data_IF_962499651984
#
_entry.id   IF_962499651984
#
_cell.length_a   1.000
_cell.length_b   1.000
_cell.length_c   1.000
_cell.angle_alpha   90.00
_cell.angle_beta   90.00
_cell.angle_gamma   90.00
#
_symmetry.space_group_name_H-M   'P 1'
#
loop_
_entity.id
_entity.type
_entity.pdbx_description
1 polymer ?
#
# COMPACT_ATOMS: atom_id res chain seq x y z
N UNK A 1 -47.10 33.70 -36.62
CA UNK A 1 -46.54 34.90 -35.27
C UNK A 1 -45.98 33.94 -33.94
N UNK A 2 -45.14 33.14 -34.29
CA UNK A 2 -44.12 32.62 -33.30
C UNK A 2 -42.86 32.25 -33.55
N UNK A 3 -42.64 32.09 -35.12
CA UNK A 3 -41.17 31.88 -35.26
C UNK A 3 -40.13 33.11 -35.27
N UNK A 4 -40.82 34.49 -35.22
CA UNK A 4 -40.12 35.43 -35.65
C UNK A 4 -39.23 36.21 -34.09
N UNK A 5 -40.09 35.67 -33.05
CA UNK A 5 -39.33 35.84 -31.71
C UNK A 5 -38.35 35.05 -31.76
N UNK A 6 -38.57 33.61 -31.51
CA UNK A 6 -37.15 32.99 -31.56
C UNK A 6 -35.80 32.97 -32.17
N UNK A 7 -35.96 33.43 -33.48
CA UNK A 7 -34.62 34.19 -34.18
C UNK A 7 -34.17 35.39 -33.83
N UNK A 8 -34.92 35.70 -32.87
CA UNK A 8 -34.51 36.96 -32.31
C UNK A 8 -33.65 36.75 -31.13
N UNK A 9 -34.28 35.78 -30.31
CA UNK A 9 -33.38 35.67 -29.21
C UNK A 9 -32.33 34.76 -29.12
N UNK A 10 -31.98 34.20 -30.44
CA UNK A 10 -30.92 33.88 -30.47
C UNK A 10 -29.88 34.52 -31.14
N UNK A 11 -30.26 35.12 -32.34
CA UNK A 11 -29.42 36.71 -32.22
C UNK A 11 -28.87 37.22 -31.56
N UNK A 12 -29.81 37.30 -30.59
CA UNK A 12 -29.40 37.82 -29.19
C UNK A 12 -28.19 37.28 -28.04
N UNK A 13 -28.62 36.18 -28.20
CA UNK A 13 -27.35 35.37 -27.11
C UNK A 13 -26.21 35.15 -27.92
N UNK A 14 -26.23 35.22 -29.39
CA UNK A 14 -25.09 34.94 -30.15
C UNK A 14 -24.23 36.54 -30.01
N UNK A 15 -24.76 37.23 -30.30
CA UNK A 15 -24.14 38.63 -29.66
C UNK A 15 -23.53 38.77 -28.53
N UNK A 16 -24.28 38.33 -27.52
CA UNK A 16 -23.94 38.31 -25.97
C UNK A 16 -22.59 37.28 -25.94
N UNK A 17 -22.55 36.01 -27.27
CA UNK A 17 -21.42 35.52 -26.89
C UNK A 17 -20.28 35.94 -27.55
N UNK A 18 -20.65 36.54 -28.52
CA UNK A 18 -19.55 37.30 -29.58
C UNK A 18 -18.67 38.78 -29.39
N UNK A 19 -19.50 39.30 -28.49
CA UNK A 19 -19.24 40.67 -27.65
C UNK A 19 -18.36 40.18 -26.23
N UNK A 20 -16.75 39.64 -26.31
CA UNK A 20 -15.88 39.17 -25.30
C UNK A 20 -16.09 41.16 -24.87
N UNK A 21 -17.20 40.89 -23.49
CA UNK A 21 -17.05 41.87 -22.32
C UNK A 21 -15.52 41.21 -21.92
N UNK A 22 -14.44 42.46 -21.95
CA UNK A 22 -13.51 41.79 -21.05
C UNK A 22 -14.14 41.73 -19.61
N UNK A 23 -13.60 40.54 -18.72
CA UNK A 23 -14.01 40.30 -17.69
C UNK A 23 -13.07 41.25 -16.74
N UNK A 24 -13.95 41.76 -15.79
CA UNK A 24 -13.32 42.61 -14.98
C UNK A 24 -12.05 42.01 -14.41
N UNK A 25 -10.80 42.47 -15.09
CA UNK A 25 -9.09 42.36 -14.22
C UNK A 25 -9.93 42.10 -12.88
N UNK A 26 -9.58 40.92 -11.72
CA UNK A 26 -9.47 41.31 -10.74
C UNK A 26 -8.78 42.50 -10.09
N UNK A 27 -9.47 42.88 -9.66
CA UNK A 27 -8.88 44.29 -8.70
C UNK A 27 -7.78 43.81 -7.74
N UNK A 28 -5.89 43.56 -8.30
CA UNK A 28 -5.53 43.03 -7.81
C UNK A 28 -5.07 44.16 -6.83
N UNK A 29 -6.02 43.54 -5.19
CA UNK A 29 -5.45 43.94 -4.65
C UNK A 29 -4.03 44.30 -3.90
N UNK A 30 -3.43 45.42 -3.39
CA UNK A 30 -2.14 45.35 -3.70
C UNK A 30 -1.63 44.64 -2.72
N UNK A 31 -1.02 43.31 -2.70
CA UNK A 31 -0.43 42.11 -2.14
C UNK A 31 0.43 43.49 -0.75
N UNK A 32 -0.14 43.06 0.50
CA UNK A 32 0.23 43.78 1.29
C UNK A 32 1.89 43.61 1.23
N UNK A 33 2.31 44.68 1.24
CA UNK A 33 3.85 44.72 1.09
C UNK A 33 3.91 44.23 2.43
N UNK A 34 4.78 42.75 1.78
CA UNK A 34 5.96 42.96 3.38
C UNK A 34 6.96 44.00 3.18
N UNK A 35 6.38 44.67 3.83
CA UNK A 35 7.74 45.52 4.50
C UNK A 35 9.11 44.20 4.86
N UNK A 36 9.99 44.94 3.75
CA UNK A 36 11.00 43.25 4.00
C UNK A 36 11.56 43.76 5.27
N UNK A 37 11.02 42.89 6.34
CA UNK A 37 12.15 42.98 7.59
C UNK A 37 13.38 42.87 6.78
N UNK A 38 14.01 44.00 7.54
CA UNK A 38 15.44 43.52 7.14
C UNK A 38 15.87 42.05 7.72
N UNK A 39 16.50 41.40 6.46
CA UNK A 39 17.40 40.72 6.79
C UNK A 39 18.58 40.45 8.17
N UNK A 40 17.52 40.55 9.13
CA UNK A 40 17.66 40.40 10.99
C UNK A 40 18.89 39.11 10.42
N UNK A 41 20.06 39.54 10.65
CA UNK A 41 21.14 38.22 10.55
C UNK A 41 20.88 37.10 10.59
N UNK A 42 21.83 36.64 9.42
CA UNK A 42 21.42 34.62 9.47
C UNK A 42 22.96 34.33 10.58
N UNK A 43 22.14 34.30 11.81
CA UNK A 43 22.60 34.06 13.42
C UNK A 43 22.67 32.23 12.64
N UNK A 44 24.49 32.23 12.67
CA UNK A 44 24.97 30.84 12.88
C UNK A 44 24.20 30.02 13.92
N UNK A 45 23.82 29.03 13.28
CA UNK A 45 22.71 27.72 13.85
C UNK A 45 23.82 27.33 14.90
N UNK A 46 24.00 28.52 16.30
CA UNK A 46 24.46 28.67 17.36
C UNK A 46 23.95 27.21 17.99
N UNK A 47 24.11 25.62 18.24
CA UNK A 47 23.84 25.09 18.62
C UNK A 47 23.77 25.09 20.01
N UNK A 48 22.52 25.29 20.98
CA UNK A 48 22.34 25.49 22.05
C UNK A 48 23.29 24.74 23.13
N UNK A 49 24.20 25.36 23.94
CA UNK A 49 25.19 24.39 25.18
C UNK A 49 24.36 23.57 25.64
N UNK A 50 22.92 23.11 26.10
CA UNK A 50 22.15 22.39 26.44
C UNK A 50 21.95 20.93 25.89
N UNK A 51 21.70 21.37 24.19
CA UNK A 51 21.66 20.26 23.58
C UNK A 51 23.37 19.80 23.19
N UNK A 52 24.34 20.03 23.18
CA UNK A 52 25.74 19.65 23.12
C UNK A 52 26.00 18.39 24.16
N UNK A 53 25.07 19.23 25.36
CA UNK A 53 25.79 18.14 26.39
C UNK A 53 24.32 16.91 26.50
N UNK A 54 23.45 16.75 25.98
CA UNK A 54 22.58 16.04 26.08
C UNK A 54 23.02 15.04 25.21
N UNK A 55 23.66 15.81 24.19
CA UNK A 55 24.34 14.53 22.78
C UNK A 55 25.37 13.80 23.27
N UNK A 56 26.43 14.51 23.99
CA UNK A 56 27.73 13.67 24.69
C UNK A 56 26.96 12.86 25.72
N UNK A 57 26.29 13.13 26.55
CA UNK A 57 25.71 11.90 27.77
C UNK A 57 25.43 10.78 26.71
N UNK A 58 24.58 10.81 25.84
CA UNK A 58 23.74 10.14 25.15
C UNK A 58 25.12 8.96 24.67
N UNK A 59 25.33 9.73 23.99
CA UNK A 59 27.02 9.22 22.87
C UNK A 59 27.87 8.12 24.53
N UNK A 60 28.62 9.11 25.56
CA UNK A 60 28.91 8.32 26.34
C UNK A 60 27.88 6.86 26.80
N UNK A 61 26.89 6.95 27.40
CA UNK A 61 26.29 5.95 27.40
C UNK A 61 25.80 4.44 26.41
N UNK A 62 26.20 4.56 25.21
CA UNK A 62 26.52 3.46 23.71
C UNK A 62 27.93 3.29 24.09
N UNK A 63 28.92 4.38 24.45
CA UNK A 63 30.28 3.25 24.58
C UNK A 63 30.21 2.12 25.73
N UNK A 64 29.86 2.95 26.89
CA UNK A 64 29.60 1.61 28.32
C UNK A 64 28.98 0.41 27.37
N UNK A 65 28.06 0.79 27.27
CA UNK A 65 27.27 -0.99 26.29
C UNK A 65 28.69 -1.46 25.23
N UNK A 66 29.03 -1.26 24.39
CA UNK A 66 30.04 -1.91 23.78
C UNK A 66 31.39 -2.67 24.61
N UNK A 67 31.73 -1.94 25.84
CA UNK A 67 32.58 -2.48 26.67
C UNK A 67 31.58 -3.83 27.21
N UNK A 68 30.62 -3.65 27.66
CA UNK A 68 30.23 -5.20 28.20
C UNK A 68 29.43 -6.01 27.58
N UNK A 69 29.61 -5.54 26.02
CA UNK A 69 29.55 -6.70 25.14
C UNK A 69 30.50 -7.25 24.71
N UNK A 70 31.80 -6.29 25.09
CA UNK A 70 33.17 -7.38 24.61
C UNK A 70 33.63 -8.11 25.98
N UNK A 71 33.17 -8.09 26.71
CA UNK A 71 33.45 -8.86 28.24
C UNK A 71 32.90 -9.95 28.38
N UNK A 72 31.54 -10.25 27.27
CA UNK A 72 31.12 -11.42 27.30
C UNK A 72 31.74 -11.81 26.15
N UNK A 73 32.31 -12.22 25.26
CA UNK A 73 32.75 -12.44 24.01
C UNK A 73 34.12 -13.53 24.88
N UNK A 74 35.18 -13.30 25.76
CA UNK A 74 36.00 -13.70 26.02
C UNK A 74 36.18 -15.24 27.35
N UNK A 75 34.59 -15.45 27.76
CA UNK A 75 34.93 -16.22 28.67
C UNK A 75 34.28 -17.63 28.25
N UNK A 76 35.41 -18.46 28.24
CA UNK A 76 35.32 -19.96 28.26
C UNK A 76 34.36 -20.67 27.00
N UNK A 77 35.05 -21.12 26.38
CA UNK A 77 34.42 -22.59 25.63
C UNK A 77 35.01 -23.89 26.37
N UNK A 78 34.17 -24.22 27.42
CA UNK A 78 34.37 -25.56 27.91
C UNK A 78 33.61 -26.66 26.85
N UNK A 79 34.27 -27.32 26.36
CA UNK A 79 34.00 -28.67 24.76
C UNK A 79 33.12 -29.50 25.97
N UNK A 80 31.94 -29.84 25.61
CA UNK A 80 31.46 -31.07 26.08
C UNK A 80 31.44 -31.74 24.79
N UNK A 81 31.75 -32.92 24.70
CA UNK A 81 31.91 -34.19 24.68
C UNK A 81 30.19 -34.83 24.33
N UNK A 82 29.83 -34.80 22.77
CA UNK A 82 28.68 -35.56 22.87
C UNK A 82 28.98 -36.49 22.02
N UNK A 83 28.71 -37.99 22.26
CA UNK A 83 29.50 -39.47 21.77
C UNK A 83 27.88 -39.42 20.81
N UNK A 84 28.68 -39.63 19.61
CA UNK A 84 28.20 -40.06 18.39
C UNK A 84 27.71 -41.36 18.24
N UNK A 85 26.35 -41.63 19.09
CA UNK A 85 25.36 -43.14 18.67
C UNK A 85 25.03 -43.24 17.31
N UNK A 86 25.34 -43.86 16.42
CA UNK A 86 24.85 -44.65 15.06
C UNK A 86 23.75 -45.48 16.08
N UNK A 87 22.54 -45.95 15.45
CA UNK A 87 21.27 -47.22 15.38
C UNK A 87 20.68 -47.07 14.50
N UNK A 88 20.84 -47.70 12.99
CA UNK A 88 20.42 -48.74 12.82
C UNK A 88 18.41 -48.87 12.47
N UNK A 89 17.98 -48.82 11.28
CA UNK A 89 17.22 -49.86 10.59
C UNK A 89 16.20 -50.36 11.64
N UNK A 90 14.98 -50.51 11.50
CA UNK A 90 14.20 -51.22 11.33
C UNK A 90 13.14 -51.20 10.63
N UNK A 91 12.77 -51.58 9.05
CA UNK A 91 11.70 -51.72 8.60
C UNK A 91 10.98 -52.85 8.83
N UNK A 92 9.80 -52.36 8.97
CA UNK A 92 8.46 -53.29 9.29
C UNK A 92 7.52 -53.54 7.82
N UNK A 93 7.62 -54.82 7.37
CA UNK A 93 6.72 -55.15 5.96
C UNK A 93 5.52 -55.52 6.32
N UNK A 94 4.35 -55.23 6.22
CA UNK A 94 3.01 -55.59 6.10
C UNK A 94 2.74 -55.19 4.68
N UNK A 95 2.84 -56.69 3.87
CA UNK A 95 2.41 -57.08 2.68
C UNK A 95 0.91 -57.43 2.85
N UNK A 96 -0.37 -57.05 2.09
CA UNK A 96 -1.70 -57.72 1.95
C UNK A 96 -2.00 -57.28 1.08
N UNK A 97 -2.51 -58.10 -0.67
CA UNK A 97 -2.90 -57.46 -1.79
C UNK A 97 -4.02 -57.32 -1.66
N UNK A 98 -4.91 -57.18 -2.70
CA UNK A 98 -6.66 -56.72 -3.03
C UNK A 98 -7.96 -57.22 -3.16
N UNK A 99 -8.36 -57.10 -3.11
CA UNK A 99 -10.00 -57.47 -3.26
C UNK A 99 -11.31 -56.85 -3.88
N UNK A 100 -11.63 -56.06 -4.69
CA UNK A 100 -12.70 -56.52 -5.59
C UNK A 100 -14.01 -56.13 -5.09
N UNK A 101 -15.38 -55.41 -5.48
CA UNK A 101 -16.69 -55.67 -6.14
C UNK A 101 -17.56 -54.89 -5.22
N UNK A 102 -18.26 -53.81 -5.99
CA UNK A 102 -19.57 -52.99 -5.69
C UNK A 102 -20.80 -53.84 -5.83
N UNK A 103 -21.89 -53.31 -5.24
CA UNK A 103 -22.92 -52.92 -5.56
C UNK A 103 -23.48 -51.66 -4.63
N UNK A 104 -24.41 -50.51 -5.01
CA UNK A 104 -25.61 -49.95 -5.12
C UNK A 104 -26.71 -51.02 -4.37
N UNK A 105 -27.72 -50.37 -4.29
CA UNK A 105 -28.56 -49.43 -4.18
C UNK A 105 -29.29 -48.40 -3.29
N UNK A 106 -30.29 -47.31 -3.11
CA UNK A 106 -31.19 -46.61 -3.97
C UNK A 106 -31.25 -45.24 -3.53
N UNK A 107 -32.05 -44.96 -4.78
CA UNK A 107 -32.78 -43.09 -4.33
C UNK A 107 -34.17 -43.12 -3.42
N UNK A 108 -34.74 -41.84 -3.34
CA UNK A 108 -35.58 -41.42 -4.20
C UNK A 108 -35.71 -40.12 -4.25
N UNK A 109 -35.97 -40.07 -4.89
CA UNK A 109 -36.61 -38.93 -6.03
C UNK A 109 -37.90 -38.05 -4.89
N UNK A 110 -37.80 -36.72 -5.06
CA UNK A 110 -38.54 -35.77 -6.23
C UNK A 110 -38.24 -34.11 -5.60
N UNK A 111 -38.96 -33.42 -7.12
CA UNK A 111 -39.15 -32.38 -7.18
C UNK A 111 -38.26 -30.76 -7.85
N UNK A 112 -38.44 -30.80 -8.89
CA UNK A 112 -37.96 -29.52 -9.94
C UNK A 112 -38.76 -28.59 -9.11
N UNK A 113 -37.77 -27.40 -9.10
CA UNK A 113 -38.44 -26.06 -9.13
C UNK A 113 -37.44 -25.54 -9.92
N UNK A 114 -37.62 -24.88 -11.27
CA UNK A 114 -36.83 -24.13 -11.90
C UNK A 114 -36.77 -22.55 -11.12
N UNK A 115 -35.50 -22.46 -10.77
CA UNK A 115 -35.20 -20.95 -11.07
C UNK A 115 -33.96 -21.09 -11.58
N UNK A 116 -34.01 -19.48 -12.68
CA UNK A 116 -32.84 -19.54 -13.27
C UNK A 116 -32.32 -18.70 -12.81
N UNK A 117 -31.19 -19.21 -11.72
CA UNK A 117 -29.95 -18.75 -11.03
C UNK A 117 -28.84 -18.35 -12.64
N UNK A 118 -28.76 -17.15 -12.38
CA UNK A 118 -27.78 -16.45 -13.06
C UNK A 118 -26.31 -16.99 -12.78
N UNK A 119 -25.75 -17.32 -12.93
CA UNK A 119 -24.37 -18.44 -12.73
C UNK A 119 -23.43 -16.99 -12.38
N UNK A 120 -23.08 -16.48 -11.35
CA UNK A 120 -22.19 -16.22 -11.09
C UNK A 120 -20.90 -16.58 -12.16
N UNK A 121 -20.66 -16.03 -12.82
CA UNK A 121 -19.03 -16.53 -13.90
C UNK A 121 -18.33 -16.28 -12.95
N UNK A 122 -18.07 -17.85 -12.16
CA UNK A 122 -17.02 -18.43 -11.40
C UNK A 122 -15.82 -18.23 -12.37
N UNK A 123 -14.70 -16.87 -11.70
CA UNK A 123 -13.62 -17.02 -12.33
C UNK A 123 -12.81 -17.82 -12.32
N UNK A 124 -12.23 -18.84 -12.75
CA UNK A 124 -11.39 -20.13 -12.32
C UNK A 124 -10.39 -19.75 -11.81
N UNK A 125 -9.89 -20.45 -11.09
CA UNK A 125 -8.66 -20.38 -9.89
C UNK A 125 -7.99 -19.61 -10.73
N UNK A 126 -7.63 -18.31 -10.94
CA UNK A 126 -6.25 -17.54 -11.57
C UNK A 126 -4.98 -17.94 -10.73
N UNK A 127 -4.52 -18.49 -11.29
CA UNK A 127 -3.02 -19.43 -10.81
C UNK A 127 -1.97 -18.18 -10.41
N UNK A 128 -1.79 -17.77 -9.22
CA UNK A 128 -1.17 -16.56 -8.73
C UNK A 128 0.12 -16.52 -9.71
N UNK A 129 0.15 -15.45 -10.04
CA UNK A 129 1.07 -15.33 -11.28
C UNK A 129 2.11 -13.65 -10.61
N UNK A 130 3.23 -13.38 -11.02
CA UNK A 130 3.62 -12.30 -10.32
C UNK A 130 3.78 -11.17 -11.50
N UNK A 131 4.10 -10.20 -11.08
CA UNK A 131 4.14 -9.10 -11.83
C UNK A 131 5.52 -9.11 -12.83
N UNK A 132 5.21 -8.62 -14.01
CA UNK A 132 6.37 -8.86 -15.02
C UNK A 132 6.68 -7.67 -15.78
N UNK A 133 7.31 -6.61 -15.18
CA UNK A 133 7.54 -5.09 -15.77
C UNK A 133 8.62 -5.01 -16.51
N UNK A 134 8.84 -5.80 -16.82
CA UNK A 134 10.13 -5.89 -17.75
C UNK A 134 11.65 -6.23 -17.46
N UNK A 135 12.78 -5.60 -18.02
CA UNK A 135 14.19 -5.57 -17.84
C UNK A 135 14.46 -4.06 -16.61
N UNK A 136 13.94 -3.09 -17.29
CA UNK A 136 14.06 -2.08 -16.21
C UNK A 136 12.27 -1.16 -16.28
N UNK A 137 12.11 -0.80 -15.30
CA UNK A 137 10.75 -0.20 -14.98
C UNK A 137 10.94 0.97 -13.89
N UNK A 138 10.13 1.95 -14.04
CA UNK A 138 10.03 2.83 -13.02
C UNK A 138 8.73 2.49 -11.97
N UNK A 139 8.97 2.60 -10.79
CA UNK A 139 8.97 2.49 -9.60
C UNK A 139 8.78 3.59 -8.81
N UNK A 140 7.11 4.19 -8.02
CA UNK A 140 6.69 4.98 -7.17
C UNK A 140 7.55 4.84 -5.83
N UNK A 141 8.65 5.41 -4.85
CA UNK A 141 8.59 5.03 -3.80
C UNK A 141 7.80 5.65 -2.59
N UNK A 142 7.36 5.26 -1.15
CA UNK A 142 6.38 5.79 -0.76
C UNK A 142 6.73 5.45 0.94
N UNK A 143 6.51 5.97 1.76
CA UNK A 143 6.83 5.47 3.09
C UNK A 143 5.74 5.73 3.89
N UNK A 144 4.88 4.46 4.79
CA UNK A 144 4.14 4.17 5.49
C UNK A 144 4.49 4.03 6.77
N UNK A 145 4.22 4.29 8.42
CA UNK A 145 4.79 4.01 9.56
C UNK A 145 5.91 3.23 9.60
N UNK A 146 6.94 4.20 8.67
CA UNK A 146 8.58 3.89 9.21
C UNK A 146 9.18 2.33 7.91
N UNK A 147 7.75 1.87 6.94
CA UNK A 147 7.68 0.97 6.28
C UNK A 147 8.01 1.52 4.72
N UNK A 148 8.79 1.59 4.29
CA UNK A 148 8.77 1.85 2.85
C UNK A 148 8.31 0.88 1.54
N UNK A 149 7.82 1.32 0.62
CA UNK A 149 7.13 0.87 -0.53
C UNK A 149 7.39 0.89 -1.85
N UNK A 150 7.72 0.21 -2.76
CA UNK A 150 7.45 0.02 -4.28
C UNK A 150 6.28 0.13 -5.09
N UNK A 151 5.87 0.78 -6.02
CA UNK A 151 4.59 0.69 -6.68
C UNK A 151 5.19 0.85 -8.52
N UNK A 152 5.25 -0.18 -9.56
CA UNK A 152 5.15 -0.03 -10.47
C UNK A 152 4.49 1.15 -10.98
N UNK A 153 4.84 2.43 -11.96
CA UNK A 153 4.27 3.55 -12.81
C UNK A 153 3.13 2.75 -13.20
N UNK A 154 3.14 2.21 -14.11
CA UNK A 154 2.64 0.92 -15.31
C UNK A 154 0.85 1.04 -14.52
N UNK A 155 1.14 0.19 -13.34
CA UNK A 155 -0.08 0.17 -11.95
C UNK A 155 -0.45 1.22 -10.97
N UNK A 156 0.01 2.51 -11.25
CA UNK A 156 -0.36 3.24 -10.66
C UNK A 156 -1.52 4.06 -11.21
N UNK A 157 -2.46 4.42 -10.94
CA UNK A 157 -4.07 5.11 -11.38
C UNK A 157 -3.61 6.67 -10.70
N UNK A 158 -2.58 7.22 -9.97
CA UNK A 158 -2.50 8.59 -9.99
C UNK A 158 -2.32 8.59 -8.46
N UNK A 159 -2.10 10.02 -7.78
CA UNK A 159 -1.69 10.64 -6.73
C UNK A 159 -2.48 11.55 -6.37
N UNK A 160 -3.33 11.37 -5.42
CA UNK A 160 -4.24 12.85 -4.79
C UNK A 160 -3.27 13.09 -3.44
N UNK A 161 -3.78 14.51 -3.05
CA UNK A 161 -3.62 15.15 -1.16
C UNK A 161 -4.80 13.98 -0.97
N UNK A 162 -4.61 13.08 0.47
CA UNK A 162 -6.18 13.48 1.69
C UNK A 162 -6.60 14.76 1.77
N UNK A 163 -8.02 14.32 1.96
CA UNK A 163 -8.93 15.35 2.03
C UNK A 163 -9.61 14.76 3.11
N UNK A 164 -11.15 15.38 3.40
CA UNK A 164 -11.94 14.97 4.20
C UNK A 164 -12.54 13.09 3.88
N UNK A 165 -12.06 12.16 5.08
CA UNK A 165 -12.24 11.34 4.57
C UNK A 165 -13.59 10.95 5.03
N UNK A 166 -15.02 10.56 4.69
CA UNK A 166 -15.81 9.79 5.25
C UNK A 166 -15.86 8.39 5.83
N UNK A 167 -15.96 8.08 6.85
CA UNK A 167 -15.90 7.05 7.69
C UNK A 167 -16.98 5.96 7.67
N UNK A 168 -17.19 4.47 7.30
CA UNK A 168 -18.12 3.59 7.21
C UNK A 168 -18.04 2.46 8.37
N UNK A 169 -18.88 2.60 9.21
CA UNK A 169 -19.80 1.75 10.15
C UNK A 169 -19.37 0.13 8.98
N UNK A 170 -19.19 -0.62 10.48
CA UNK A 170 -19.66 -2.19 9.94
C UNK A 170 -18.22 -2.61 8.80
N UNK A 171 -17.25 -1.69 8.62
CA UNK A 171 -16.12 -2.07 7.37
C UNK A 171 -14.91 -2.55 8.45
N UNK A 172 -14.09 -3.05 8.11
CA UNK A 172 -13.19 -3.77 8.52
C UNK A 172 -11.77 -2.58 8.86
N UNK A 173 -11.18 -2.69 10.26
CA UNK A 173 -10.68 -1.38 10.63
C UNK A 173 -9.38 -1.03 9.87
N UNK A 174 -9.12 -1.60 8.71
CA UNK A 174 -8.05 -0.92 7.81
C UNK A 174 -8.57 -0.02 6.66
N UNK A 175 -9.83 -0.41 6.69
CA UNK A 175 -10.94 0.21 5.88
C UNK A 175 -11.28 1.84 6.44
N UNK A 176 -10.37 3.40 6.35
CA UNK A 176 -10.40 4.79 6.86
C UNK A 176 -11.70 4.97 6.35
N UNK A 177 -12.46 5.16 5.04
CA UNK A 177 -13.69 5.38 4.44
C UNK A 177 -13.41 5.70 3.50
N UNK A 178 -14.56 6.72 2.85
CA UNK A 178 -14.61 6.97 1.79
C UNK A 178 -14.45 8.79 1.47
N UNK A 179 -13.51 8.94 0.45
CA UNK A 179 -12.96 10.40 0.31
C UNK A 179 -13.99 10.83 -1.67
N UNK A 180 -14.57 11.80 -1.75
CA UNK A 180 -14.99 12.47 -2.96
C UNK A 180 -14.05 13.38 -3.93
N UNK A 181 -13.45 13.23 -4.82
CA UNK A 181 -13.25 13.96 -5.54
C UNK A 181 -13.02 13.95 -6.59
N UNK A 182 -13.57 15.28 -7.50
CA UNK A 182 -13.76 15.95 -8.54
C UNK A 182 -15.40 14.57 -9.09
N UNK A 183 -15.92 14.47 -8.42
CA UNK A 183 -17.38 13.42 -8.52
C UNK A 183 -17.50 11.99 -8.48
N UNK A 184 -15.79 12.09 -8.34
CA UNK A 184 -15.66 10.50 -8.17
C UNK A 184 -15.19 10.04 -6.49
N UNK A 185 -15.78 8.50 -6.33
CA UNK A 185 -15.83 8.28 -5.11
C UNK A 185 -14.57 7.31 -5.27
N UNK A 186 -13.40 7.56 -3.98
CA UNK A 186 -12.52 7.18 -3.64
C UNK A 186 -12.88 6.20 -2.82
N UNK A 187 -12.25 5.04 -2.33
CA UNK A 187 -12.05 4.31 -1.44
C UNK A 187 -11.12 4.33 -0.45
N UNK A 188 -10.74 4.66 0.55
CA UNK A 188 -9.60 5.09 1.12
C UNK A 188 -9.13 4.01 2.16
N UNK A 189 -7.87 3.41 2.50
CA UNK A 189 -7.20 2.62 3.09
C UNK A 189 -6.32 2.85 3.99
N UNK A 190 -6.65 2.61 5.25
CA UNK A 190 -5.55 3.06 6.16
C UNK A 190 -4.49 1.94 5.90
N UNK A 191 -3.56 2.71 5.10
CA UNK A 191 -2.18 1.35 5.04
C UNK A 191 -1.18 1.05 5.83
N UNK A 192 -0.96 1.79 7.27
CA UNK A 192 -0.66 1.15 8.23
C UNK A 192 -1.28 0.17 9.06
N UNK A 193 -2.70 0.10 9.69
CA UNK A 193 -3.51 -0.53 9.85
C UNK A 193 -3.58 -1.95 9.16
N UNK A 194 -3.33 -1.90 7.65
CA UNK A 194 -3.23 -3.05 6.69
C UNK A 194 -1.77 -3.63 6.58
N UNK A 195 -1.40 -2.94 7.03
CA UNK A 195 0.37 -3.68 7.15
C UNK A 195 0.61 -3.85 8.27
N UNK A 196 0.27 -3.66 9.49
CA UNK A 196 0.81 -3.96 10.58
C UNK A 196 -0.45 -3.81 11.53
N UNK A 197 -1.41 -4.22 12.06
CA UNK A 197 -2.67 -4.52 12.54
C UNK A 197 -2.85 -4.46 13.97
N UNK A 198 -1.45 -5.27 14.65
CA UNK A 198 -1.53 -5.47 15.79
C UNK A 198 -0.34 -4.32 16.68
N UNK A 199 -0.05 -3.08 15.61
CA UNK A 199 1.11 -2.17 16.33
C UNK A 199 -0.27 -0.57 16.51
N UNK A 200 0.08 -0.29 18.10
CA UNK A 200 -0.08 0.94 18.23
C UNK A 200 0.35 2.43 16.88
N UNK A 201 -0.46 2.53 16.25
CA UNK A 201 -0.53 3.90 15.51
C UNK A 201 -0.75 5.44 15.93
N UNK A 202 -1.53 5.00 16.83
CA UNK A 202 -1.93 6.72 17.42
C UNK A 202 -0.55 7.70 18.00
N UNK A 203 0.63 7.62 17.92
CA UNK A 203 1.74 8.33 17.53
C UNK A 203 2.01 8.64 16.20
N UNK A 204 1.25 8.00 14.89
CA UNK A 204 1.94 8.32 13.76
C UNK A 204 1.41 9.48 13.17
N UNK A 205 2.18 9.69 12.67
CA UNK A 205 2.02 11.42 11.50
C UNK A 205 0.64 11.19 10.50
N UNK A 206 0.38 12.83 10.83
CA UNK A 206 -1.30 12.18 9.38
C UNK A 206 -0.88 11.65 8.40
N UNK A 207 -1.58 11.29 7.73
CA UNK A 207 -1.51 10.61 6.07
C UNK A 207 -1.70 11.76 5.31
N UNK A 208 -1.49 12.02 4.34
CA UNK A 208 -1.16 13.33 3.63
C UNK A 208 -1.34 12.99 2.26
N UNK A 209 -0.87 11.76 1.49
CA UNK A 209 -1.34 11.07 0.39
C UNK A 209 -2.25 10.08 0.18
N UNK A 210 -3.10 10.04 -1.15
CA UNK A 210 -3.85 9.06 -1.26
C UNK A 210 -3.09 8.34 -2.91
N UNK A 211 -2.40 7.23 -2.65
CA UNK A 211 -1.82 6.62 -3.75
C UNK A 211 -2.99 5.42 -4.47
N UNK A 212 -3.55 6.22 -5.80
CA UNK A 212 -4.13 4.77 -6.22
C UNK A 212 -3.56 3.57 -7.02
N UNK A 213 -4.72 2.87 -6.83
CA UNK A 213 -4.14 1.20 -7.40
C UNK A 213 -4.86 1.28 -8.79
N UNK A 214 -4.07 1.17 -10.16
CA UNK A 214 -4.39 0.85 -11.28
C UNK A 214 -5.64 1.84 -11.84
N UNK A 215 -6.61 1.41 -12.36
CA UNK A 215 -8.27 2.01 -12.87
C UNK A 215 -9.15 1.57 -11.98
N UNK A 216 -9.01 1.36 -10.48
CA UNK A 216 -9.59 1.59 -9.52
C UNK A 216 -10.23 2.21 -8.78
N UNK A 217 -10.77 2.49 -7.90
CA UNK A 217 -11.35 3.41 -6.63
C UNK A 217 -10.73 3.19 -5.93
N UNK A 218 -10.01 2.47 -5.32
CA UNK A 218 -9.40 1.90 -4.32
C UNK A 218 -7.53 2.90 -4.09
N UNK A 219 -7.76 3.43 -3.10
CA UNK A 219 -6.47 4.18 -2.88
C UNK A 219 -5.74 3.63 -1.51
N UNK A 220 -4.16 3.89 -1.80
CA UNK A 220 -3.75 3.58 -0.30
C UNK A 220 -2.70 5.36 0.60
N UNK A 221 -3.84 4.73 1.70
CA UNK A 221 -3.01 6.26 2.25
C UNK A 221 -1.26 6.03 2.50
N UNK A 222 -0.92 7.08 2.74
CA UNK A 222 0.61 7.42 2.86
C UNK A 222 1.32 8.78 3.59
N UNK A 223 2.04 8.78 4.34
CA UNK A 223 2.47 9.99 5.05
C UNK A 223 3.47 10.69 4.16
N UNK A 224 4.61 10.08 3.63
CA UNK A 224 5.88 10.89 2.37
C UNK A 224 5.67 9.64 1.55
N UNK A 225 5.61 10.85 0.07
CA UNK A 225 6.30 10.48 -1.00
C UNK A 225 7.67 10.86 -1.10
N UNK A 226 8.69 9.55 -1.34
CA UNK A 226 10.00 9.62 -1.72
C UNK A 226 10.21 9.55 -2.82
N UNK A 227 8.84 10.05 -4.01
CA UNK A 227 9.63 10.21 -6.16
C UNK A 227 9.56 8.82 -6.40
N UNK A 228 9.81 9.15 -8.03
CA UNK A 228 10.25 7.90 -8.55
C UNK A 228 11.49 7.86 -8.88
N UNK A 229 12.23 6.32 -9.19
CA UNK A 229 13.35 6.28 -9.37
C UNK A 229 13.45 4.85 -10.96
N UNK A 230 14.04 4.92 -11.35
CA UNK A 230 14.44 3.57 -12.29
C UNK A 230 14.84 2.44 -11.37
N UNK A 231 14.01 1.27 -11.41
CA UNK A 231 14.57 0.04 -10.30
C UNK A 231 14.80 -1.31 -12.03
N UNK A 232 15.67 -1.92 -10.97
CA UNK A 232 16.14 -3.12 -12.67
C UNK A 232 15.67 -4.22 -12.34
N UNK A 233 15.15 -5.58 -12.72
CA UNK A 233 14.85 -6.30 -12.32
C UNK A 233 15.86 -7.35 -11.55
N UNK A 234 17.10 -7.15 -11.83
CA UNK A 234 17.85 -7.94 -10.86
C UNK A 234 18.12 -7.44 -9.19
N UNK A 235 17.95 -6.35 -9.17
CA UNK A 235 17.94 -5.12 -8.17
C UNK A 235 17.08 -6.01 -7.28
N UNK A 236 15.97 -6.87 -7.81
CA UNK A 236 14.67 -7.22 -6.88
C UNK A 236 15.15 -8.76 -6.71
N UNK A 237 14.60 -9.09 -4.85
CA UNK A 237 14.55 -10.87 -4.90
C UNK A 237 12.65 -10.63 -5.03
N UNK A 238 12.58 -11.47 -6.44
CA UNK A 238 11.30 -12.20 -7.05
C UNK A 238 10.66 -13.11 -6.12
N UNK A 239 9.03 -13.42 -5.77
CA UNK A 239 8.68 -13.96 -5.38
C UNK A 239 8.11 -15.36 -6.72
N UNK A 240 8.29 -16.48 -6.32
CA UNK A 240 7.37 -17.47 -7.29
C UNK A 240 6.60 -18.01 -7.05
N UNK A 241 6.44 -17.96 -5.55
CA UNK A 241 4.88 -18.92 -5.16
C UNK A 241 3.82 -18.03 -4.24
N UNK A 242 2.72 -18.27 -4.41
CA UNK A 242 1.98 -17.74 -3.20
C UNK A 242 2.65 -17.93 -2.00
N UNK A 243 2.86 -17.10 -1.01
CA UNK A 243 2.87 -17.22 0.73
C UNK A 243 1.43 -16.52 1.11
N UNK A 244 1.96 -16.31 2.45
CA UNK A 244 0.89 -15.54 3.40
C UNK A 244 1.01 -14.56 2.83
N UNK A 245 1.45 -13.54 2.08
CA UNK A 245 1.23 -12.36 1.32
C UNK A 245 1.04 -12.59 0.03
N UNK A 246 0.27 -12.68 -0.70
CA UNK A 246 -0.23 -12.56 -2.01
C UNK A 246 0.37 -11.26 -2.89
N UNK A 247 0.01 -9.86 -2.34
CA UNK A 247 0.25 -8.88 -2.54
C UNK A 247 1.65 -8.43 -2.75
N UNK A 248 2.65 -8.95 -2.27
CA UNK A 248 3.75 -8.95 -1.92
C UNK A 248 4.44 -9.38 -3.17
N UNK A 249 5.18 -8.85 -4.20
CA UNK A 249 5.42 -9.28 -5.57
C UNK A 249 7.47 -9.52 -5.41
N UNK A 250 7.97 -8.77 -4.62
CA UNK A 250 9.36 -8.78 -4.12
C UNK A 250 9.79 -7.85 -3.41
N UNK A 251 11.04 -8.75 -2.58
CA UNK A 251 11.41 -7.15 -2.15
C UNK A 251 13.21 -6.96 -2.79
N UNK A 252 13.35 -4.96 -2.58
CA UNK A 252 13.90 -4.32 -3.10
C UNK A 252 15.43 -4.11 -2.57
N UNK A 253 16.49 -5.17 -3.25
CA UNK A 253 17.56 -4.89 -2.10
C UNK A 253 18.25 -4.09 -1.68
N UNK A 254 18.74 -2.55 -2.54
CA UNK A 254 18.91 -1.70 -2.36
C UNK A 254 18.81 -0.70 -1.58
N UNK A 255 17.03 -0.70 -1.65
CA UNK A 255 16.33 0.20 -0.33
C UNK A 255 15.95 -0.27 0.65
N UNK A 256 15.59 -1.77 0.50
CA UNK A 256 14.94 -3.01 1.64
C UNK A 256 13.56 -2.25 1.89
N UNK A 257 13.13 -2.28 0.47
CA UNK A 257 11.34 -1.86 0.76
C UNK A 257 10.57 -3.08 -0.27
N UNK A 258 9.84 -3.10 -0.01
CA UNK A 258 8.55 -3.95 -0.72
C UNK A 258 7.96 -3.84 -1.75
N UNK A 259 7.79 -4.31 -2.61
CA UNK A 259 7.77 -4.05 -3.97
C UNK A 259 6.23 -4.61 -3.92
N UNK A 260 5.08 -3.54 -4.46
CA UNK A 260 3.34 -3.99 -4.38
C UNK A 260 3.53 -5.20 -5.15
N UNK A 261 2.35 -6.01 -5.49
CA UNK A 261 1.96 -6.54 -6.57
C UNK A 261 0.41 -5.82 -6.61
N UNK A 262 -0.09 -4.77 -7.48
CA UNK A 262 -0.97 -4.38 -7.66
C UNK A 262 -2.27 -4.90 -7.60
N UNK A 263 -2.39 -6.24 -8.37
CA UNK A 263 -3.58 -6.59 -8.98
C UNK A 263 -4.19 -7.64 -7.48
N UNK A 264 -3.11 -8.39 -7.53
CA UNK A 264 -3.75 -8.77 -6.00
C UNK A 264 -4.02 -8.09 -4.88
N UNK A 265 -3.25 -7.16 -4.41
CA UNK A 265 -3.35 -6.18 -3.69
C UNK A 265 -4.68 -5.75 -3.94
N UNK A 266 -5.29 -5.52 -4.94
CA UNK A 266 -6.30 -4.76 -5.40
C UNK A 266 -7.73 -6.15 -4.93
N UNK A 267 -7.40 -7.23 -5.43
CA UNK A 267 -8.51 -8.57 -5.15
C UNK A 267 -8.69 -8.72 -3.63
N UNK A 268 -7.36 -8.84 -2.84
CA UNK A 268 -7.45 -8.61 -1.21
C UNK A 268 -8.85 -7.67 -0.77
N UNK A 269 -8.24 -6.11 -1.30
CA UNK A 269 -9.25 -5.32 -0.67
C UNK A 269 -10.78 -5.33 -0.99
N UNK A 270 -11.16 -5.83 -2.68
CA UNK A 270 -11.99 -6.15 -2.78
C UNK A 270 -13.01 -6.87 -2.39
N UNK A 271 -12.57 -8.46 -2.02
CA UNK A 271 -13.02 -9.19 -0.92
C UNK A 271 -12.89 -8.78 0.69
N UNK A 272 -12.49 -8.01 0.85
CA UNK A 272 -12.52 -7.41 2.56
C UNK A 272 -11.56 -8.24 3.10
N UNK A 273 -10.14 -8.91 2.85
CA UNK A 273 -9.70 -9.83 3.67
C UNK A 273 -8.27 -8.66 3.64
N UNK A 274 -8.15 -9.21 5.14
CA UNK A 274 -6.72 -8.42 5.56
C UNK A 274 -5.15 -9.30 4.91
N UNK A 275 -4.43 -8.54 5.23
CA UNK A 275 -3.04 -8.75 4.73
C UNK A 275 -2.21 -10.22 4.47
N UNK A 276 -2.74 -10.77 5.55
CA UNK A 276 -2.10 -12.31 5.75
C UNK A 276 -3.40 -13.37 5.16
N UNK A 277 -4.20 -12.35 4.04
CA UNK A 277 -5.45 -13.64 3.10
C UNK A 277 -6.17 -14.27 4.15
N UNK A 278 -6.85 -13.88 5.02
CA UNK A 278 -7.96 -14.17 5.93
C UNK A 278 -8.85 -13.26 6.86
#
# INVERSE_FOLDING_TARGET
>A
MRESLQYRTMDDYFHALLLEEPLPEPELQPLPQLAAEPLRDARPYLEEPSRIERLSELLAQVGQVQDEMEVIAHQEVEAFDIDVVTATDTAIEITVEPEVISPSPVQPVMAEQTEVALEPQLLAPTEWRNIEPGHEFQALFFEVAGVTFAVPLTELGGIHRLGEVTSLFGQAPWFRGIMTQREKKLNVVDTALWVMPDDDHSALAPYQYLIMLGDSSWGLSCHHLKGTEKLRSDQIKWRHQEGKRPWLAGMVKDKRCALLHVHELLRLLESGVNIDGR
#
